data_IF_629391717716
#
_entry.id   IF_629391717716
#
_cell.length_a   1.000
_cell.length_b   1.000
_cell.length_c   1.000
_cell.angle_alpha   90.00
_cell.angle_beta   90.00
_cell.angle_gamma   90.00
#
_symmetry.space_group_name_H-M   'P 1'
#
loop_
_entity.id
_entity.type
_entity.pdbx_description
1 polymer ?
#
# COMPACT_ATOMS: atom_id res chain seq x y z
N UNK A 1 -19.48 -14.85 34.51
CA UNK A 1 -20.62 -15.61 34.19
C UNK A 1 -21.01 -15.71 32.24
N UNK A 2 -20.55 -16.63 31.23
CA UNK A 2 -21.72 -17.23 30.78
C UNK A 2 -22.55 -17.32 30.03
N UNK A 3 -22.44 -16.80 28.65
CA UNK A 3 -23.88 -16.83 28.05
C UNK A 3 -22.79 -17.90 26.73
N UNK A 4 -22.74 -19.50 26.38
CA UNK A 4 -22.52 -20.22 25.06
C UNK A 4 -23.91 -20.43 25.15
N UNK A 5 -23.99 -19.88 23.82
CA UNK A 5 -25.61 -19.96 22.95
C UNK A 5 -24.94 -21.23 22.06
N UNK A 6 -25.86 -22.59 22.56
CA UNK A 6 -25.49 -23.60 21.76
C UNK A 6 -26.80 -23.57 20.22
N UNK A 7 -26.50 -23.11 19.54
CA UNK A 7 -27.00 -23.31 18.66
C UNK A 7 -27.04 -24.98 17.74
N UNK A 8 -28.27 -25.55 17.42
CA UNK A 8 -28.30 -26.68 17.83
C UNK A 8 -28.20 -27.36 16.33
N UNK A 9 -27.14 -27.12 15.39
CA UNK A 9 -26.75 -27.33 14.14
C UNK A 9 -26.08 -29.01 13.92
N UNK A 10 -26.83 -29.73 14.02
CA UNK A 10 -26.33 -31.29 13.49
C UNK A 10 -25.37 -31.16 12.13
N UNK A 11 -24.15 -31.53 13.22
CA UNK A 11 -22.95 -31.82 11.00
C UNK A 11 -22.96 -33.02 10.88
N UNK A 12 -23.14 -32.59 9.53
CA UNK A 12 -22.94 -34.15 8.35
C UNK A 12 -21.56 -33.74 8.25
N UNK A 13 -20.69 -34.80 8.06
CA UNK A 13 -19.31 -35.39 8.13
C UNK A 13 -19.02 -34.91 6.88
N UNK A 14 -18.31 -34.27 6.76
CA UNK A 14 -17.21 -33.59 5.68
C UNK A 14 -16.71 -32.48 4.98
N UNK A 15 -17.42 -31.25 5.58
CA UNK A 15 -17.58 -29.57 5.46
C UNK A 15 -16.71 -29.19 6.67
N UNK A 16 -15.61 -28.68 6.81
CA UNK A 16 -14.77 -28.31 6.84
C UNK A 16 -15.45 -26.63 7.66
N UNK A 17 -16.73 -26.24 8.68
CA UNK A 17 -16.76 -25.48 8.75
C UNK A 17 -16.39 -24.18 9.98
N UNK A 18 -15.35 -23.89 9.09
CA UNK A 18 -14.75 -22.49 9.98
C UNK A 18 -15.52 -21.49 9.00
N UNK A 19 -16.94 -21.10 10.19
CA UNK A 19 -17.02 -19.98 10.13
C UNK A 19 -16.39 -19.07 10.88
N UNK A 20 -15.73 -18.27 9.82
CA UNK A 20 -14.94 -17.13 10.68
C UNK A 20 -15.68 -16.14 10.80
N UNK A 21 -15.70 -16.34 12.21
CA UNK A 21 -16.42 -15.27 12.96
C UNK A 21 -15.30 -14.39 13.47
N UNK A 22 -15.33 -13.09 12.55
CA UNK A 22 -14.36 -12.29 13.13
C UNK A 22 -14.79 -11.52 14.80
N UNK A 23 -13.81 -12.01 15.77
CA UNK A 23 -14.06 -11.33 16.84
C UNK A 23 -13.26 -10.49 17.17
N UNK A 24 -13.62 -9.07 16.71
CA UNK A 24 -12.98 -7.86 17.31
C UNK A 24 -12.90 -8.16 18.73
N UNK A 25 -11.67 -8.56 19.19
CA UNK A 25 -10.75 -8.27 21.02
C UNK A 25 -10.48 -6.77 20.95
N UNK A 26 -10.28 -6.50 22.51
CA UNK A 26 -10.14 -5.37 22.82
C UNK A 26 -7.88 -5.78 22.69
N UNK A 27 -7.63 -5.03 21.99
CA UNK A 27 -5.75 -4.76 22.09
C UNK A 27 -5.12 -5.67 23.01
N UNK A 28 -5.41 -5.38 24.53
CA UNK A 28 -5.03 -6.12 25.56
C UNK A 28 -4.90 -7.65 25.54
N UNK A 29 -6.14 -8.25 24.73
CA UNK A 29 -6.01 -9.69 24.88
C UNK A 29 -5.59 -10.30 23.28
N UNK A 30 -5.48 -9.66 22.45
CA UNK A 30 -4.09 -9.70 21.62
C UNK A 30 -3.22 -10.49 21.96
N UNK A 31 -2.70 -12.04 21.48
CA UNK A 31 -1.08 -12.26 21.68
C UNK A 31 -0.56 -11.73 20.42
N UNK A 32 -1.39 -11.02 19.30
CA UNK A 32 -0.70 -10.57 18.33
C UNK A 32 -0.16 -8.87 18.50
N UNK A 33 0.85 -8.93 18.60
CA UNK A 33 0.67 -7.18 18.65
C UNK A 33 1.63 -6.72 17.20
N UNK A 34 1.34 -6.54 16.49
CA UNK A 34 1.57 -5.86 14.63
C UNK A 34 2.69 -4.74 15.57
N UNK A 35 3.80 -5.23 14.48
CA UNK A 35 5.15 -4.87 15.17
C UNK A 35 4.67 -3.13 15.13
N UNK A 36 5.46 -1.88 16.17
CA UNK A 36 4.99 -0.78 15.61
C UNK A 36 5.89 -0.24 14.42
N UNK A 37 5.72 0.70 13.67
CA UNK A 37 6.33 1.40 12.67
C UNK A 37 6.67 2.21 13.43
N UNK A 38 8.56 2.33 13.61
CA UNK A 38 9.13 3.40 14.18
C UNK A 38 9.75 3.91 12.99
N UNK A 39 9.77 4.68 13.00
CA UNK A 39 10.74 6.35 12.29
C UNK A 39 11.78 5.51 11.61
N UNK A 40 12.37 5.28 12.83
CA UNK A 40 14.04 5.18 12.03
C UNK A 40 14.17 3.25 11.31
N UNK A 41 12.97 2.54 11.26
CA UNK A 41 12.84 0.90 10.75
C UNK A 41 13.08 1.43 9.56
N UNK A 42 13.72 0.27 8.76
CA UNK A 42 14.31 0.50 7.49
C UNK A 42 12.79 0.08 6.86
N UNK A 43 12.42 0.76 5.62
CA UNK A 43 11.57 0.44 4.87
C UNK A 43 11.78 0.01 3.72
N UNK A 44 12.60 0.20 2.82
CA UNK A 44 13.47 0.23 1.60
C UNK A 44 15.20 -0.16 1.71
N UNK A 45 15.21 -1.57 1.18
CA UNK A 45 16.25 -1.80 0.69
C UNK A 45 17.08 -1.68 -0.84
N UNK A 46 17.72 -1.19 -1.54
CA UNK A 46 18.30 -1.10 -2.76
C UNK A 46 19.44 -1.89 -2.88
N UNK A 47 19.56 -2.84 -3.55
CA UNK A 47 20.99 -3.44 -3.98
C UNK A 47 21.16 -3.54 -5.19
N UNK A 48 22.69 -3.54 -5.74
CA UNK A 48 23.05 -3.25 -6.83
C UNK A 48 24.26 -4.35 -6.88
N UNK A 49 24.21 -5.58 -7.57
CA UNK A 49 25.16 -5.93 -7.95
C UNK A 49 25.64 -7.00 -6.55
N UNK A 50 24.50 -7.24 -5.46
CA UNK A 50 24.86 -7.79 -4.58
C UNK A 50 24.92 -7.29 -3.34
N UNK A 51 25.51 -6.35 -3.42
CA UNK A 51 25.74 -4.74 -2.24
C UNK A 51 24.64 -4.03 -2.05
N UNK A 52 24.51 -3.96 -0.84
CA UNK A 52 23.71 -2.90 -0.14
C UNK A 52 23.79 -1.63 -1.01
N UNK A 53 23.02 -0.62 -1.39
CA UNK A 53 23.76 0.89 -2.20
C UNK A 53 23.22 1.61 -1.49
N UNK A 54 21.49 1.26 -0.97
CA UNK A 54 20.85 2.19 -0.15
C UNK A 54 19.93 1.28 1.00
N UNK A 55 19.65 2.29 1.63
CA UNK A 55 18.70 2.43 2.78
C UNK A 55 17.97 3.72 3.02
N UNK A 56 16.76 3.26 3.14
CA UNK A 56 15.43 4.07 3.29
C UNK A 56 14.55 3.50 4.55
N UNK A 57 14.72 4.85 4.95
CA UNK A 57 13.96 4.65 6.96
C UNK A 57 12.35 5.28 6.61
N UNK A 58 11.13 4.36 7.45
CA UNK A 58 10.18 5.23 7.54
C UNK A 58 10.17 6.20 7.61
N UNK A 59 10.94 7.08 7.89
CA UNK A 59 11.46 8.95 8.71
C UNK A 59 11.37 9.58 6.92
N UNK A 60 12.52 8.89 6.48
CA UNK A 60 13.22 9.30 4.71
C UNK A 60 12.02 8.89 3.98
N UNK A 61 11.32 8.22 3.48
CA UNK A 61 10.53 7.61 2.69
C UNK A 61 8.98 8.72 3.00
N UNK A 62 8.61 9.32 4.48
CA UNK A 62 7.28 10.14 4.86
C UNK A 62 8.07 11.57 4.39
N UNK A 63 9.01 11.90 4.43
CA UNK A 63 9.15 13.50 4.14
C UNK A 63 9.66 13.43 2.61
N UNK A 64 10.05 12.31 1.54
CA UNK A 64 10.26 11.97 0.53
C UNK A 64 8.84 12.17 0.12
N UNK A 65 7.88 11.54 0.96
CA UNK A 65 6.32 11.90 0.26
C UNK A 65 5.71 13.27 0.14
N UNK A 66 6.22 13.84 1.61
CA UNK A 66 5.77 15.45 1.63
C UNK A 66 6.18 16.22 0.86
N UNK A 67 7.92 15.99 0.49
CA UNK A 67 8.41 16.80 -0.69
C UNK A 67 7.58 16.57 -1.77
N UNK A 68 7.34 15.48 -2.45
CA UNK A 68 6.58 14.92 -3.89
C UNK A 68 5.21 15.65 -3.37
N UNK A 69 4.54 15.92 -2.61
CA UNK A 69 3.33 16.41 -2.59
C UNK A 69 3.38 17.68 -2.34
N UNK A 70 4.16 18.25 -2.03
CA UNK A 70 3.73 20.05 -2.02
C UNK A 70 4.60 20.83 -3.27
N UNK A 71 5.85 19.70 -3.82
CA UNK A 71 6.40 20.14 -5.22
C UNK A 71 5.43 19.95 -6.65
N UNK A 72 4.64 19.01 -6.67
CA UNK A 72 4.34 18.68 -7.84
C UNK A 72 2.67 17.81 -8.04
N UNK A 73 2.35 17.37 -6.89
CA UNK A 73 0.87 16.63 -6.60
C UNK A 73 -0.16 17.83 -5.73
N UNK A 74 0.13 18.63 -5.49
CA UNK A 74 -0.56 19.78 -4.43
C UNK A 74 -1.09 20.73 -5.44
N UNK A 75 -0.71 20.94 -6.53
CA UNK A 75 -0.72 22.01 -7.82
C UNK A 75 -1.64 21.58 -8.87
N UNK A 76 -1.64 19.93 -8.99
CA UNK A 76 -2.35 19.67 -9.99
C UNK A 76 -3.42 19.21 -10.05
N UNK A 77 -4.43 18.93 -10.85
CA UNK A 77 -5.83 18.73 -10.80
C UNK A 77 -5.97 17.57 -10.00
N UNK A 78 -6.69 17.43 -8.56
CA UNK A 78 -6.93 16.22 -8.08
C UNK A 78 -7.77 15.31 -8.35
N UNK A 79 -8.85 15.61 -9.61
CA UNK A 79 -9.88 14.87 -9.76
C UNK A 79 -8.94 13.86 -10.95
N UNK A 80 -7.77 14.03 -11.45
CA UNK A 80 -7.16 13.74 -12.53
C UNK A 80 -6.52 12.32 -11.81
N UNK A 81 -6.63 11.12 -12.29
CA UNK A 81 -5.61 10.20 -11.28
C UNK A 81 -3.94 10.34 -11.38
N UNK A 82 -2.79 10.27 -10.57
CA UNK A 82 -1.78 9.73 -10.87
C UNK A 82 -1.33 8.75 -11.72
N UNK A 83 -0.46 8.62 -12.83
CA UNK A 83 0.10 7.33 -13.48
C UNK A 83 1.22 7.06 -13.07
N UNK A 84 1.83 6.06 -12.14
CA UNK A 84 2.93 5.44 -11.71
C UNK A 84 3.09 4.35 -12.57
N UNK A 85 4.41 4.45 -13.70
CA UNK A 85 4.95 3.67 -14.08
C UNK A 85 6.43 2.96 -13.14
N UNK A 86 6.24 3.21 -12.36
CA UNK A 86 7.37 2.32 -11.25
C UNK A 86 6.55 1.27 -10.76
N UNK A 87 7.26 0.36 -10.37
CA UNK A 87 6.87 -0.34 -9.27
C UNK A 87 6.65 0.03 -7.93
N UNK A 88 6.04 -0.33 -7.10
CA UNK A 88 6.13 -0.05 -5.57
C UNK A 88 7.45 -0.14 -4.55
N UNK A 89 8.31 -1.81 -5.40
CA UNK A 89 9.62 -1.80 -5.18
C UNK A 89 10.50 -0.21 -5.14
N UNK A 90 10.73 0.62 -6.07
CA UNK A 90 11.57 1.40 -6.28
C UNK A 90 11.20 2.53 -5.03
N UNK A 91 11.65 3.24 -4.37
CA UNK A 91 11.61 4.36 -3.41
C UNK A 91 10.97 5.33 -4.18
N UNK A 92 10.97 6.03 -5.43
CA UNK A 92 10.21 6.97 -6.20
C UNK A 92 8.81 6.59 -6.11
N UNK A 93 8.77 5.08 -6.70
CA UNK A 93 6.67 4.77 -6.83
C UNK A 93 6.37 4.71 -5.54
N UNK A 94 6.83 4.31 -4.49
CA UNK A 94 6.54 4.02 -3.14
C UNK A 94 6.47 5.23 -2.85
N UNK A 95 6.98 6.30 -2.55
CA UNK A 95 7.10 7.95 -1.97
C UNK A 95 6.02 8.38 -2.46
N UNK A 96 5.74 8.23 -3.95
CA UNK A 96 5.01 9.12 -4.65
C UNK A 96 3.55 8.44 -3.96
N UNK A 97 3.22 6.68 -4.00
CA UNK A 97 1.95 6.23 -4.00
C UNK A 97 1.63 6.92 -2.60
N UNK A 98 2.99 7.11 -1.05
CA UNK A 98 2.49 7.60 0.01
C UNK A 98 2.00 9.01 0.01
N UNK A 99 2.82 9.67 -1.04
CA UNK A 99 2.22 11.31 -0.98
C UNK A 99 0.70 11.63 -1.95
N UNK A 100 0.42 10.21 -2.55
CA UNK A 100 -1.11 10.30 -3.08
C UNK A 100 -1.97 9.88 -2.28
N UNK A 101 -1.92 8.72 -1.23
CA UNK A 101 -2.46 8.68 -0.10
C UNK A 101 -2.80 9.92 1.39
N UNK A 102 -1.90 10.68 1.08
CA UNK A 102 -2.06 11.84 1.89
C UNK A 102 -3.15 12.79 1.25
N UNK A 103 -2.74 12.88 0.24
CA UNK A 103 -3.93 13.72 -0.72
C UNK A 103 -5.68 13.60 -1.41
N UNK A 104 -5.27 11.75 -0.83
CA UNK A 104 -6.39 11.46 -1.62
C UNK A 104 -6.66 11.47 -3.09
N UNK A 105 -5.48 11.45 -3.21
CA UNK A 105 -5.66 11.03 -5.19
C UNK A 105 -5.84 9.79 -5.30
N UNK A 106 -6.47 9.14 -6.18
CA UNK A 106 -6.31 8.13 -7.34
C UNK A 106 -5.01 7.78 -7.93
N UNK A 107 -4.42 7.03 -7.85
CA UNK A 107 -3.14 6.20 -8.83
C UNK A 107 -3.56 5.48 -9.63
N UNK A 108 -3.14 5.39 -10.56
CA UNK A 108 -3.56 4.33 -11.60
C UNK A 108 -1.56 3.54 -11.27
N UNK A 109 -1.64 2.26 -11.44
CA UNK A 109 -0.42 1.35 -11.63
C UNK A 109 -0.68 0.35 -12.32
N UNK A 110 0.10 0.76 -13.86
CA UNK A 110 -0.56 -0.90 -14.65
C UNK A 110 0.29 -1.81 -14.52
N UNK A 111 -0.31 -2.89 -14.95
CA UNK A 111 -0.21 -4.62 -14.72
C UNK A 111 1.24 -4.87 -15.61
N UNK A 112 1.88 -4.27 -16.40
CA UNK A 112 2.67 -4.11 -17.46
C UNK A 112 3.97 -3.91 -17.54
N UNK A 113 4.96 -3.96 -17.91
CA UNK A 113 5.85 -3.34 -17.96
C UNK A 113 5.97 -3.33 -19.74
N UNK A 114 5.62 -3.35 -20.45
CA UNK A 114 5.28 -3.14 -21.87
C UNK A 114 4.78 -1.54 -21.70
N UNK A 115 5.82 -0.58 -22.33
CA UNK A 115 5.71 0.90 -22.69
C UNK A 115 4.46 1.02 -23.99
N UNK A 116 4.53 0.35 -24.71
CA UNK A 116 3.29 0.42 -25.84
C UNK A 116 2.09 0.67 -25.51
N UNK A 117 2.08 -0.49 -24.37
CA UNK A 117 0.65 -0.87 -23.56
C UNK A 117 0.18 0.25 -22.52
N UNK A 118 1.56 0.74 -21.58
CA UNK A 118 1.57 2.24 -20.60
C UNK A 118 1.26 3.31 -21.49
N UNK A 119 1.46 3.54 -22.71
CA UNK A 119 1.31 4.42 -23.49
C UNK A 119 0.08 4.49 -24.01
N UNK A 120 -0.75 3.63 -23.99
CA UNK A 120 -2.17 3.42 -24.57
C UNK A 120 -2.73 3.40 -23.27
N UNK A 121 -2.42 3.07 -22.07
CA UNK A 121 -3.47 3.39 -20.87
C UNK A 121 -3.22 4.39 -20.57
N UNK A 122 -1.96 5.05 -20.55
CA UNK A 122 -1.98 6.84 -20.08
C UNK A 122 -2.90 7.85 -20.69
N UNK A 123 -3.38 7.94 -22.12
CA UNK A 123 -4.05 8.39 -22.77
C UNK A 123 -5.58 7.96 -22.27
N UNK A 124 -6.25 6.97 -22.03
CA UNK A 124 -7.27 6.63 -22.06
C UNK A 124 -7.52 7.07 -20.42
N UNK A 125 -6.97 6.90 -19.25
CA UNK A 125 -6.89 7.01 -18.45
C UNK A 125 -6.95 8.43 -18.21
N UNK A 126 -6.21 9.68 -18.62
CA UNK A 126 -6.53 11.30 -18.13
C UNK A 126 -5.83 11.83 -17.47
N UNK A 127 -4.78 10.92 -17.15
CA UNK A 127 -3.69 11.06 -15.87
C UNK A 127 -3.02 12.33 -16.47
N UNK A 128 -2.98 13.29 -15.19
CA UNK A 128 -2.45 14.60 -15.51
C UNK A 128 -0.87 14.46 -14.91
N UNK A 129 -0.10 13.85 -14.32
CA UNK A 129 1.29 13.37 -13.91
C UNK A 129 1.23 12.43 -13.59
N UNK A 130 2.30 11.68 -14.40
CA UNK A 130 3.13 10.99 -15.24
C UNK A 130 4.62 10.87 -13.90
N UNK A 131 4.46 9.60 -13.41
CA UNK A 131 5.67 9.77 -12.64
C UNK A 131 6.71 8.28 -12.78
N UNK A 132 7.81 8.35 -13.61
CA UNK A 132 8.71 7.34 -14.36
C UNK A 132 10.23 7.05 -13.44
#
# INVERSE_FOLDING_TARGET
>A
LKNVIHTGHVSIRGTTKFKENMLYTKKSVSTLRIPGSEGSSIAIECFKGGDRVAALTNHELATKAKEIWQNYLNGSDKTLPVFLTLSMQYPLGFATFLASVHGMRKVFVPATYNLAKIAKSFSHQKSDVLVC
#
